data_IF_406407995147
#
_entry.id   IF_406407995147
#
_cell.length_a   1.000
_cell.length_b   1.000
_cell.length_c   1.000
_cell.angle_alpha   90.00
_cell.angle_beta   90.00
_cell.angle_gamma   90.00
#
_symmetry.space_group_name_H-M   'P 1'
#
loop_
_entity.id
_entity.type
_entity.pdbx_description
1 polymer ?
#
# COMPACT_ATOMS: atom_id res chain seq x y z
N UNK A 1 16.16 26.50 -3.18
CA UNK A 1 15.98 24.75 -3.35
C UNK A 1 16.15 24.55 -4.34
N UNK A 2 17.32 24.29 -5.16
CA UNK A 2 17.54 23.96 -6.84
C UNK A 2 16.68 21.96 -6.62
N UNK A 3 16.08 21.63 -7.64
CA UNK A 3 15.09 20.85 -8.34
C UNK A 3 16.02 19.09 -7.80
N UNK A 4 17.57 19.30 -7.80
CA UNK A 4 18.40 18.02 -7.26
C UNK A 4 17.82 17.67 -5.68
N UNK A 5 17.55 19.26 -4.92
CA UNK A 5 17.47 19.01 -3.51
C UNK A 5 16.74 18.80 -3.47
N UNK A 6 15.24 19.09 -4.08
CA UNK A 6 13.65 19.07 -4.04
C UNK A 6 13.40 17.18 -4.45
N UNK A 7 13.95 17.09 -4.82
CA UNK A 7 14.00 15.12 -5.31
C UNK A 7 14.37 14.42 -4.29
N UNK A 8 15.32 14.75 -3.84
CA UNK A 8 16.37 13.92 -2.36
C UNK A 8 15.30 14.16 -1.07
N UNK A 9 14.86 15.18 -1.12
CA UNK A 9 13.97 15.60 -0.25
C UNK A 9 12.45 14.96 0.36
N UNK A 10 12.17 14.94 -1.51
CA UNK A 10 10.94 14.08 -1.42
C UNK A 10 11.11 12.60 -1.21
N UNK A 11 12.19 11.86 -1.85
CA UNK A 11 12.43 10.49 -1.53
C UNK A 11 12.85 10.07 0.02
N UNK A 12 13.23 11.06 0.90
CA UNK A 12 13.44 10.97 2.17
C UNK A 12 12.00 11.08 2.70
N UNK A 13 11.45 12.45 2.12
CA UNK A 13 9.90 12.40 3.21
C UNK A 13 8.52 11.14 2.72
N UNK A 14 9.29 10.46 1.48
CA UNK A 14 8.50 9.37 1.28
C UNK A 14 8.79 8.77 2.26
N UNK A 15 9.86 7.99 1.93
CA UNK A 15 10.80 6.84 2.79
C UNK A 15 10.15 6.87 3.96
N UNK A 16 10.39 8.30 5.17
CA UNK A 16 10.24 8.10 6.43
C UNK A 16 8.30 7.74 6.37
N UNK A 17 7.26 8.73 5.30
CA UNK A 17 5.64 8.56 5.66
C UNK A 17 5.84 6.44 5.35
N UNK A 18 6.39 5.92 4.68
CA UNK A 18 6.27 4.57 4.40
C UNK A 18 6.59 3.86 5.62
N UNK A 19 7.67 4.41 6.30
CA UNK A 19 8.22 3.54 7.88
C UNK A 19 6.87 3.77 8.76
N UNK A 20 6.74 4.97 8.83
CA UNK A 20 5.83 5.59 10.16
C UNK A 20 4.10 4.28 9.55
N UNK A 21 4.07 4.29 8.24
CA UNK A 21 2.67 3.51 7.91
C UNK A 21 3.05 2.11 7.70
N UNK A 22 4.23 1.16 8.31
CA UNK A 22 4.37 0.15 8.42
C UNK A 22 5.19 -0.48 6.83
N UNK A 23 5.78 0.40 5.95
CA UNK A 23 6.26 0.01 4.97
C UNK A 23 7.95 -0.28 4.97
N UNK A 24 8.41 -0.74 4.55
CA UNK A 24 9.89 -1.21 4.38
C UNK A 24 10.80 0.38 3.59
N UNK A 25 11.33 1.14 4.60
CA UNK A 25 12.10 2.41 4.23
C UNK A 25 12.51 2.34 2.71
N UNK A 26 13.39 1.84 2.65
CA UNK A 26 14.19 1.77 1.19
C UNK A 26 12.82 0.98 -0.06
N UNK A 27 12.39 0.33 0.40
CA UNK A 27 10.81 -0.13 -0.45
C UNK A 27 9.96 1.37 -1.00
N UNK A 28 9.84 2.29 -0.04
CA UNK A 28 9.07 3.72 -0.21
C UNK A 28 10.39 4.44 -0.99
N UNK A 29 11.81 4.19 -0.51
CA UNK A 29 12.66 5.19 -1.35
C UNK A 29 12.17 4.91 -2.42
N UNK A 30 12.91 3.52 -2.93
CA UNK A 30 12.81 3.24 -4.67
C UNK A 30 11.44 3.47 -5.31
N UNK A 31 10.33 3.21 -4.79
CA UNK A 31 9.04 3.81 -5.20
C UNK A 31 9.39 5.53 -5.15
N UNK A 32 9.65 5.97 -4.61
CA UNK A 32 9.69 7.54 -4.83
C UNK A 32 10.62 7.67 -5.80
N UNK A 33 11.89 7.42 -5.91
CA UNK A 33 12.79 7.53 -7.03
C UNK A 33 12.61 7.10 -8.32
N UNK A 34 11.82 5.90 -8.49
CA UNK A 34 10.82 5.76 -9.83
C UNK A 34 9.66 6.34 -10.06
N UNK A 35 8.51 6.97 -8.98
CA UNK A 35 7.40 8.08 -9.20
C UNK A 35 8.15 9.19 -9.95
N UNK A 36 9.11 9.90 -9.43
CA UNK A 36 9.68 11.10 -9.51
C UNK A 36 10.63 11.40 -10.87
N UNK A 37 10.98 9.84 -11.93
CA UNK A 37 11.59 9.77 -12.25
C UNK A 37 11.27 9.63 -13.80
N UNK A 38 11.23 10.99 -14.98
CA UNK A 38 10.47 10.67 -15.91
C UNK A 38 10.84 9.19 -17.04
N UNK A 39 12.04 8.72 -16.64
CA UNK A 39 12.15 7.52 -17.56
C UNK A 39 11.98 6.65 -16.81
N UNK A 40 11.61 4.86 -17.23
CA UNK A 40 12.05 3.49 -16.89
C UNK A 40 13.48 3.76 -16.16
N UNK A 41 13.94 3.41 -15.13
CA UNK A 41 15.42 3.34 -14.78
C UNK A 41 15.97 1.83 -14.52
N UNK A 42 17.60 1.46 -14.63
CA UNK A 42 18.17 -0.03 -14.18
C UNK A 42 17.95 0.06 -12.79
N UNK A 43 18.33 -1.42 -12.57
CA UNK A 43 19.16 -1.58 -11.31
C UNK A 43 19.85 -0.70 -10.72
N UNK A 44 20.96 -0.77 -11.69
CA UNK A 44 22.51 0.06 -11.81
C UNK A 44 22.22 1.63 -11.15
N UNK A 45 21.35 1.98 -12.11
CA UNK A 45 20.60 4.04 -11.17
C UNK A 45 19.89 3.68 -10.34
N UNK A 46 19.16 3.03 -9.66
CA UNK A 46 18.44 3.22 -8.59
C UNK A 46 19.24 2.90 -7.47
N UNK A 47 20.75 2.13 -7.53
CA UNK A 47 21.50 1.35 -6.73
C UNK A 47 22.44 2.86 -6.51
N UNK A 48 22.93 3.57 -7.74
CA UNK A 48 23.64 4.61 -7.78
C UNK A 48 22.75 6.17 -7.44
N UNK A 49 21.75 6.07 -7.43
CA UNK A 49 21.03 7.31 -6.70
C UNK A 49 20.39 7.57 -5.51
N UNK A 50 20.17 6.00 -4.97
CA UNK A 50 19.94 5.64 -3.62
C UNK A 50 21.51 5.47 -2.39
N UNK A 51 22.32 5.17 -3.26
CA UNK A 51 23.40 4.81 -2.24
C UNK A 51 22.73 3.54 -1.96
N UNK A 52 22.33 2.10 -2.77
CA UNK A 52 22.05 0.95 -1.80
C UNK A 52 22.63 -0.39 -2.81
N UNK A 53 22.91 -1.22 -2.00
CA UNK A 53 23.50 -2.38 -2.50
C UNK A 53 22.71 -3.21 -4.12
N UNK A 54 23.11 -3.84 -4.84
CA UNK A 54 22.70 -4.60 -5.65
C UNK A 54 21.18 -5.55 -5.26
N UNK A 55 22.27 -6.31 -4.27
CA UNK A 55 20.98 -7.00 -3.66
C UNK A 55 19.32 -6.74 -2.44
N UNK A 56 19.95 -5.24 -2.17
CA UNK A 56 18.93 -4.41 -1.70
C UNK A 56 18.04 -4.46 -2.96
N UNK A 57 18.53 -3.64 -3.81
CA UNK A 57 17.72 -2.64 -4.94
C UNK A 57 16.97 -4.08 -5.67
N UNK A 58 17.46 -5.13 -5.85
CA UNK A 58 17.03 -6.44 -6.52
C UNK A 58 15.77 -7.08 -5.47
N UNK A 59 15.98 -6.99 -4.09
CA UNK A 59 14.91 -7.96 -3.54
C UNK A 59 13.75 -6.54 -2.87
N UNK A 60 14.24 -5.11 -3.26
CA UNK A 60 12.94 -4.23 -3.14
C UNK A 60 12.22 -3.83 -4.66
N UNK A 61 12.70 -4.12 -5.61
CA UNK A 61 12.05 -4.21 -7.00
C UNK A 61 11.21 -5.44 -7.01
N UNK A 62 11.52 -6.71 -6.54
CA UNK A 62 10.64 -7.73 -6.77
C UNK A 62 9.57 -7.47 -5.85
N UNK A 63 10.19 -7.14 -5.04
CA UNK A 63 9.09 -6.97 -3.68
C UNK A 63 7.51 -5.70 -4.07
N UNK A 64 8.81 -4.48 -4.86
CA UNK A 64 7.21 -3.60 -5.66
C UNK A 64 6.48 -4.04 -6.51
N UNK A 65 7.29 -5.29 -7.81
CA UNK A 65 6.70 -5.84 -8.60
C UNK A 65 5.28 -6.63 -7.95
N UNK A 66 5.58 -7.70 -6.66
CA UNK A 66 5.04 -8.01 -6.18
C UNK A 66 3.88 -7.39 -5.68
N UNK A 67 3.88 -6.01 -5.61
CA UNK A 67 2.72 -5.00 -4.75
C UNK A 67 2.31 -4.64 -6.42
N UNK A 68 2.62 -4.83 -7.13
CA UNK A 68 1.90 -4.38 -8.53
C UNK A 68 2.36 -2.83 -8.45
N UNK A 69 3.39 -2.03 -7.80
CA UNK A 69 3.68 -0.74 -7.87
C UNK A 69 4.59 0.00 -8.97
N UNK A 70 5.60 -1.50 -9.54
CA UNK A 70 6.22 -1.15 -9.97
C UNK A 70 6.36 -2.01 -11.42
N UNK A 71 6.72 -1.74 -12.34
CA UNK A 71 6.95 -2.64 -13.90
C UNK A 71 7.99 -2.90 -13.96
N UNK A 72 8.47 -4.15 -14.85
CA UNK A 72 9.30 -4.30 -15.77
C UNK A 72 8.72 -4.06 -17.38
N UNK A 73 10.17 -3.08 -18.04
CA UNK A 73 10.01 -3.16 -19.27
C UNK A 73 11.24 -3.12 -19.72
N UNK A 74 11.08 -3.26 -21.30
CA UNK A 74 12.15 -4.09 -21.88
C UNK A 74 12.27 -3.35 -23.49
N UNK A 75 13.74 -2.58 -23.38
CA UNK A 75 14.32 -1.78 -24.67
C UNK A 75 14.46 -2.17 -25.28
N UNK A 76 13.99 -2.44 -26.78
CA UNK A 76 14.69 -3.34 -27.89
C UNK A 76 16.05 -3.01 -28.08
N UNK A 77 16.81 -4.16 -28.31
CA UNK A 77 18.17 -4.19 -28.39
C UNK A 77 19.18 -4.12 -27.39
N UNK A 78 18.49 -4.17 -26.15
CA UNK A 78 19.18 -4.13 -24.76
C UNK A 78 18.77 -5.09 -23.78
N UNK A 79 19.97 -5.38 -23.31
CA UNK A 79 19.96 -6.74 -22.28
C UNK A 79 19.39 -6.67 -21.14
N UNK A 80 19.49 -5.14 -20.37
CA UNK A 80 19.17 -4.44 -19.27
C UNK A 80 17.76 -4.42 -19.05
N UNK A 81 17.47 -4.91 -17.76
CA UNK A 81 16.05 -4.66 -17.39
C UNK A 81 15.56 -3.23 -17.12
N UNK A 82 14.71 -2.81 -17.41
CA UNK A 82 14.50 -1.13 -16.82
C UNK A 82 12.69 -1.37 -15.72
N UNK A 83 13.05 -0.43 -15.22
CA UNK A 83 11.79 -0.59 -14.27
C UNK A 83 10.97 0.61 -14.04
N UNK A 84 10.06 0.73 -14.23
CA UNK A 84 9.07 1.92 -14.10
C UNK A 84 7.59 1.55 -13.03
N UNK A 85 7.37 2.94 -12.69
CA UNK A 85 6.71 3.14 -11.39
C UNK A 85 5.38 4.04 -11.95
N UNK A 86 3.87 3.40 -11.52
CA UNK A 86 2.95 4.50 -12.05
C UNK A 86 3.02 6.01 -11.39
N UNK A 87 2.56 6.77 -12.19
CA UNK A 87 3.00 8.50 -11.69
C UNK A 87 1.10 8.71 -11.74
N UNK A 88 0.25 8.17 -11.86
CA UNK A 88 -1.10 8.89 -11.60
C UNK A 88 -1.34 8.07 -10.02
N UNK A 89 -0.94 8.96 -9.08
CA UNK A 89 -1.54 8.84 -7.67
C UNK A 89 -2.99 8.19 -6.60
N UNK A 90 -3.71 7.97 -8.10
CA UNK A 90 -5.00 7.19 -7.61
C UNK A 90 -4.90 5.94 -8.24
N UNK A 91 -3.86 5.48 -9.02
CA UNK A 91 -3.90 4.10 -9.37
C UNK A 91 -2.93 3.49 -7.96
N UNK A 92 -2.00 4.23 -7.67
CA UNK A 92 -1.04 4.16 -6.38
C UNK A 92 -2.19 4.14 -5.56
N UNK A 93 -2.64 4.61 -5.09
CA UNK A 93 -3.54 4.52 -4.15
C UNK A 93 -4.24 3.31 -3.83
N UNK A 94 -4.59 2.88 -4.82
CA UNK A 94 -5.53 1.90 -4.98
C UNK A 94 -5.48 0.47 -4.91
N UNK A 95 -3.63 0.45 -6.01
CA UNK A 95 -3.01 -0.21 -5.28
C UNK A 95 -2.60 -0.77 -4.32
N UNK A 96 -2.23 0.17 -3.42
CA UNK A 96 -1.93 -0.39 -1.93
C UNK A 96 -3.10 -0.32 -1.49
N UNK A 97 -3.96 0.09 -1.51
CA UNK A 97 -5.32 -0.55 -0.95
C UNK A 97 -5.82 -1.69 -0.99
N UNK A 98 -5.91 -2.09 -2.06
CA UNK A 98 -5.75 -3.60 -2.51
C UNK A 98 -5.29 -4.84 -1.61
N UNK A 99 -3.60 -4.49 -1.95
CA UNK A 99 -2.90 -5.11 -1.61
C UNK A 99 -2.61 -5.02 0.46
N UNK A 100 -3.15 -4.04 0.78
CA UNK A 100 -3.35 -4.20 2.23
C UNK A 100 -4.17 -4.68 2.65
N UNK A 101 -6.09 -4.88 1.92
CA UNK A 101 -7.03 -5.19 2.09
C UNK A 101 -6.88 -6.83 1.68
N UNK A 102 -6.26 -7.32 1.01
CA UNK A 102 -5.70 -8.98 0.86
C UNK A 102 -5.00 -9.11 1.58
N UNK A 103 -3.87 -8.87 2.19
CA UNK A 103 -2.65 -8.91 3.32
C UNK A 103 -2.95 -8.78 4.46
N UNK A 104 -3.94 -8.17 4.70
CA UNK A 104 -4.44 -7.55 6.67
C UNK A 104 -5.64 -7.56 6.53
N UNK A 105 -6.44 -7.23 6.21
CA UNK A 105 -7.94 -7.37 6.22
C UNK A 105 -8.69 -8.57 6.06
N UNK A 106 -8.19 -9.08 4.94
CA UNK A 106 -9.23 -10.16 4.58
C UNK A 106 -8.66 -11.43 5.67
N UNK A 107 -7.27 -11.99 6.05
CA UNK A 107 -7.41 -12.87 6.40
C UNK A 107 -8.15 -12.75 8.29
N UNK A 108 -7.85 -11.03 8.70
CA UNK A 108 -8.45 -10.69 9.94
C UNK A 108 -9.91 -10.91 9.79
N UNK A 109 -10.79 -11.09 8.91
CA UNK A 109 -12.01 -10.61 8.76
C UNK A 109 -12.68 -12.53 9.16
N UNK A 110 -11.91 -13.09 8.54
CA UNK A 110 -12.33 -14.72 8.60
C UNK A 110 -11.84 -15.03 9.89
N UNK A 111 -11.23 -14.86 10.61
CA UNK A 111 -10.72 -15.11 11.92
C UNK A 111 -12.03 -14.55 12.72
N UNK A 112 -12.20 -12.85 12.81
CA UNK A 112 -13.33 -12.06 13.31
C UNK A 112 -14.46 -12.82 13.35
N UNK A 113 -15.16 -13.44 12.01
CA UNK A 113 -16.13 -14.26 11.44
C UNK A 113 -16.29 -15.77 12.30
N UNK A 114 -15.21 -15.91 12.56
CA UNK A 114 -15.33 -17.54 13.55
C UNK A 114 -15.68 -17.20 14.76
N UNK A 115 -14.46 -16.27 15.36
CA UNK A 115 -14.70 -15.66 16.70
C UNK A 115 -16.25 -14.94 17.28
N UNK A 116 -16.82 -14.25 16.46
CA UNK A 116 -17.80 -13.37 16.60
C UNK A 116 -19.32 -14.64 16.82
N UNK A 117 -19.09 -16.17 16.18
CA UNK A 117 -20.29 -17.38 16.03
C UNK A 117 -19.63 -18.22 17.14
N UNK A 118 -19.16 -18.01 18.40
CA UNK A 118 -18.39 -18.74 19.18
C UNK A 118 -19.82 -18.75 20.22
N UNK A 119 -19.78 -20.04 20.90
CA UNK A 119 -20.93 -20.09 21.55
C UNK A 119 -20.70 -19.87 23.36
N UNK A 120 -21.48 -19.52 24.00
CA UNK A 120 -21.42 -19.40 25.61
C UNK A 120 -22.65 -18.98 26.24
N UNK A 121 -22.33 -18.67 27.27
CA UNK A 121 -23.72 -18.23 28.17
C UNK A 121 -23.47 -16.76 28.70
N UNK A 122 -24.78 -16.16 27.53
CA UNK A 122 -24.93 -14.79 27.62
C UNK A 122 -24.33 -14.15 28.90
N UNK A 123 -25.30 -14.52 30.16
CA UNK A 123 -25.39 -14.63 31.53
C UNK A 123 -23.79 -14.67 32.09
N UNK A 124 -23.03 -15.39 31.48
CA UNK A 124 -21.05 -15.29 31.82
C UNK A 124 -20.56 -13.97 31.52
N UNK A 125 -20.30 -13.42 32.49
CA UNK A 125 -19.61 -12.07 31.99
C UNK A 125 -18.78 -11.93 31.07
N UNK A 126 -17.77 -13.12 31.45
CA UNK A 126 -16.39 -13.11 30.34
C UNK A 126 -17.28 -13.07 28.83
N UNK A 127 -17.78 -14.28 28.66
CA UNK A 127 -18.40 -14.31 27.35
C UNK A 127 -19.13 -13.25 26.91
N UNK A 128 -20.01 -12.41 27.55
CA UNK A 128 -20.83 -11.18 27.44
C UNK A 128 -19.86 -10.34 26.17
N UNK A 129 -18.98 -10.05 27.75
CA UNK A 129 -17.36 -8.92 26.99
C UNK A 129 -16.80 -9.38 26.30
N UNK A 130 -16.55 -10.40 25.72
CA UNK A 130 -15.55 -11.25 24.38
C UNK A 130 -16.61 -11.26 23.20
N UNK A 131 -17.93 -11.57 23.45
CA UNK A 131 -18.48 -11.89 22.11
C UNK A 131 -19.18 -9.95 21.61
N UNK A 132 -19.15 -9.62 22.72
CA UNK A 132 -20.12 -7.95 22.16
C UNK A 132 -18.46 -7.18 21.57
N UNK A 133 -17.32 -7.28 22.42
CA UNK A 133 -15.51 -6.46 21.51
C UNK A 133 -15.83 -7.54 20.43
N UNK A 134 -15.52 -8.53 19.70
CA UNK A 134 -15.33 -9.07 18.91
C UNK A 134 -16.52 -9.17 18.23
N UNK A 135 -17.82 -8.99 17.87
CA UNK A 135 -18.97 -8.43 16.86
C UNK A 135 -18.41 -6.82 17.03
N UNK A 136 -18.15 -6.16 17.85
CA UNK A 136 -17.95 -4.72 17.31
C UNK A 136 -16.88 -4.20 16.91
N UNK A 137 -15.74 -4.93 16.82
CA UNK A 137 -14.71 -5.46 15.42
C UNK A 137 -14.75 -6.05 14.07
N UNK A 138 -15.29 -6.86 14.09
CA UNK A 138 -15.64 -7.61 13.02
C UNK A 138 -16.75 -6.35 12.38
N UNK A 139 -17.76 -5.76 12.85
CA UNK A 139 -18.77 -4.83 12.06
C UNK A 139 -17.85 -3.76 11.80
N UNK A 140 -16.82 -3.19 12.48
CA UNK A 140 -15.95 -1.93 11.87
C UNK A 140 -14.97 -2.33 10.87
N UNK A 141 -14.71 -3.72 10.83
CA UNK A 141 -13.67 -4.56 9.58
C UNK A 141 -14.53 -4.99 8.26
N UNK A 142 -15.80 -4.85 8.68
CA UNK A 142 -16.92 -4.96 7.53
C UNK A 142 -17.42 -4.03 6.74
N UNK A 143 -17.68 -2.59 7.76
CA UNK A 143 -17.42 -1.54 7.10
C UNK A 143 -16.45 -0.97 6.62
N UNK A 144 -15.25 -1.28 6.62
CA UNK A 144 -13.78 -0.92 5.82
C UNK A 144 -13.54 -1.14 5.08
N UNK A 145 -13.37 -2.95 5.02
CA UNK A 145 -14.07 -3.85 3.76
C UNK A 145 -14.96 -3.44 2.50
N UNK A 146 -16.02 -3.18 3.04
CA UNK A 146 -17.51 -2.36 2.11
C UNK A 146 -16.63 -1.04 1.22
N UNK A 147 -15.91 0.07 2.28
CA UNK A 147 -15.68 1.51 1.85
C UNK A 147 -14.47 1.15 0.82
N UNK A 148 -13.43 0.24 1.25
CA UNK A 148 -12.20 -0.03 0.31
C UNK A 148 -12.83 -0.75 -1.16
N UNK A 149 -13.70 -1.96 -0.82
CA UNK A 149 -14.26 -2.18 -2.55
C UNK A 149 -14.85 -1.47 -3.27
N UNK A 150 -15.85 -0.47 -2.46
CA UNK A 150 -16.57 0.77 -3.05
C UNK A 150 -15.12 1.93 -4.31
N UNK A 151 -14.26 2.23 -2.82
CA UNK A 151 -13.21 2.93 -3.67
C UNK A 151 -12.33 2.30 -4.68
N UNK A 152 -12.19 0.65 -4.78
CA UNK A 152 -11.41 0.54 -5.55
C UNK A 152 -12.00 0.57 -6.89
N UNK A 153 -13.60 0.26 -6.61
CA UNK A 153 -14.27 0.27 -8.34
C UNK A 153 -15.15 1.91 -8.46
N UNK A 154 -14.36 2.66 -7.92
CA UNK A 154 -14.92 4.02 -7.83
C UNK A 154 -13.96 4.70 -8.54
N UNK A 155 -14.33 5.29 -9.71
CA UNK A 155 -13.42 6.84 -10.43
C UNK A 155 -13.28 7.76 -9.12
N UNK A 156 -11.51 8.60 -8.98
CA UNK A 156 -11.33 9.57 -7.90
C UNK A 156 -12.34 10.74 -7.50
N UNK A 157 -12.83 11.29 -8.31
CA UNK A 157 -13.87 12.34 -8.54
C UNK A 157 -15.12 12.11 -7.65
N UNK A 158 -15.52 10.88 -8.46
CA UNK A 158 -16.93 10.23 -7.68
C UNK A 158 -16.62 10.14 -6.30
N UNK A 159 -15.40 9.32 -5.44
CA UNK A 159 -15.53 8.71 -4.26
C UNK A 159 -15.26 10.05 -3.68
N UNK A 160 -14.22 11.04 -3.80
CA UNK A 160 -14.34 12.37 -2.77
C UNK A 160 -15.45 12.87 -3.19
N UNK A 161 -16.10 13.07 -3.84
CA UNK A 161 -17.57 13.81 -3.71
C UNK A 161 -18.49 13.18 -2.79
N UNK A 162 -18.52 11.42 -3.06
CA UNK A 162 -18.95 10.86 -1.73
C UNK A 162 -18.60 11.17 -0.23
N UNK A 163 -17.61 11.07 0.03
CA UNK A 163 -17.28 11.08 0.96
C UNK A 163 -17.17 12.82 1.86
N UNK A 164 -17.38 13.97 0.77
CA UNK A 164 -17.39 14.88 1.84
C UNK A 164 -18.99 15.08 1.72
N UNK A 165 -20.19 14.53 1.20
CA UNK A 165 -21.49 14.23 1.33
C UNK A 165 -21.54 13.57 2.70
N UNK A 166 -20.67 12.81 3.05
CA UNK A 166 -20.75 12.07 4.52
C UNK A 166 -20.75 12.87 5.56
N UNK A 167 -19.75 13.93 5.50
CA UNK A 167 -19.33 14.55 6.31
C UNK A 167 -20.03 16.58 6.33
N UNK A 168 -21.16 16.22 5.91
CA UNK A 168 -22.24 17.02 5.64
C UNK A 168 -23.54 16.66 6.34
#
# INVERSE_FOLDING_TARGET
MELAEAKQKFIEAWGKLGSEWGINRTMAQVHALLLISPEALTTEEIMKDLSISRGNANMTLRDLIGWGLVEKQHKAGERKEYFYADKDTWNIARQVAKERRKRELDPVLKILDELSNVKGDVKDPEFATFNKSVTDINKLAKNVDKTLDTMLKAEESWFWGSIFKMFK
#
